data_IF_788906741203
#
_entry.id   IF_788906741203
#
_cell.length_a   1.000
_cell.length_b   1.000
_cell.length_c   1.000
_cell.angle_alpha   90.00
_cell.angle_beta   90.00
_cell.angle_gamma   90.00
#
_symmetry.space_group_name_H-M   'P 1'
#
loop_
_entity.id
_entity.type
_entity.pdbx_description
1 polymer ?
#
# COMPACT_ATOMS: atom_id res chain seq x y z
N UNK A 1 24.30 10.79 10.50
CA UNK A 1 23.77 9.22 10.75
C UNK A 1 23.03 9.25 9.49
N UNK A 2 23.01 7.76 8.88
CA UNK A 2 22.98 7.15 7.24
C UNK A 2 21.03 6.46 8.36
N UNK A 3 20.49 6.94 6.64
CA UNK A 3 19.07 6.03 7.13
C UNK A 3 19.11 4.57 7.00
N UNK A 4 18.64 3.75 7.77
CA UNK A 4 18.44 2.62 8.00
C UNK A 4 17.32 1.43 6.91
N UNK A 5 17.44 0.75 6.48
CA UNK A 5 16.95 0.04 5.82
C UNK A 5 15.57 -0.14 6.32
N UNK A 6 15.24 -0.62 7.79
CA UNK A 6 14.16 -0.30 8.63
C UNK A 6 13.58 0.80 8.32
N UNK A 7 14.23 2.04 8.62
CA UNK A 7 14.00 3.23 8.83
C UNK A 7 13.27 3.59 7.22
N UNK A 8 13.92 3.42 6.27
CA UNK A 8 13.36 3.39 4.97
C UNK A 8 11.68 3.08 5.17
N UNK A 9 11.34 1.90 4.79
CA UNK A 9 10.54 0.56 4.79
C UNK A 9 9.51 0.84 5.68
N UNK A 10 9.70 -0.15 6.55
CA UNK A 10 8.44 -0.53 7.76
C UNK A 10 7.79 0.87 7.91
N UNK A 11 7.74 1.89 8.32
CA UNK A 11 7.54 3.10 8.69
C UNK A 11 6.93 3.81 7.77
N UNK A 12 7.61 4.17 6.82
CA UNK A 12 7.32 4.76 5.50
C UNK A 12 6.05 4.00 4.70
N UNK A 13 5.96 2.89 4.84
CA UNK A 13 4.78 2.10 4.50
C UNK A 13 3.51 2.41 5.64
N UNK A 14 3.74 2.17 6.86
CA UNK A 14 2.82 2.29 7.89
C UNK A 14 2.13 3.38 7.81
N UNK A 15 3.20 4.51 6.86
CA UNK A 15 2.55 5.81 7.60
C UNK A 15 1.80 6.14 6.52
N UNK A 16 1.87 6.04 5.51
CA UNK A 16 1.04 6.25 4.30
C UNK A 16 0.24 5.04 4.06
N UNK A 17 -0.19 3.94 4.71
CA UNK A 17 -1.23 3.42 5.02
C UNK A 17 -2.11 3.29 5.70
N UNK A 18 -1.83 4.04 6.56
CA UNK A 18 -2.46 5.25 7.79
C UNK A 18 -3.11 6.11 7.52
N UNK A 19 -2.22 7.35 6.52
CA UNK A 19 -3.24 7.95 5.72
C UNK A 19 -4.19 7.68 4.53
N UNK A 20 -3.55 6.72 3.81
CA UNK A 20 -4.69 5.87 2.94
C UNK A 20 -6.22 5.61 3.74
N UNK A 21 -6.14 4.80 4.74
CA UNK A 21 -7.29 4.47 5.54
C UNK A 21 -7.77 6.13 6.00
N UNK A 22 -7.47 6.99 6.06
CA UNK A 22 -7.90 8.57 6.50
C UNK A 22 -8.96 8.75 5.02
N UNK A 23 -8.17 8.59 4.25
CA UNK A 23 -8.98 9.20 2.69
C UNK A 23 -9.93 7.76 2.57
N UNK A 24 -9.93 6.60 2.78
CA UNK A 24 -10.94 6.29 2.62
C UNK A 24 -12.09 6.66 3.71
N UNK A 25 -12.05 6.77 5.01
CA UNK A 25 -12.98 7.45 5.70
C UNK A 25 -13.82 8.56 5.04
N UNK A 26 -12.55 9.40 4.73
CA UNK A 26 -13.21 10.30 4.09
C UNK A 26 -14.74 10.13 2.57
N UNK A 27 -13.86 9.34 1.67
CA UNK A 27 -14.45 8.62 0.66
C UNK A 27 -16.18 8.38 1.06
N UNK A 28 -15.87 7.53 2.89
CA UNK A 28 -17.13 6.70 3.04
C UNK A 28 -18.28 7.79 3.21
N UNK A 29 -17.98 8.53 3.92
CA UNK A 29 -18.36 9.75 4.42
C UNK A 29 -19.11 10.69 3.46
N UNK A 30 -18.22 10.72 2.35
CA UNK A 30 -18.74 11.63 0.69
C UNK A 30 -19.66 10.55 -0.20
N UNK A 31 -19.91 9.31 0.11
CA UNK A 31 -20.54 8.52 -0.55
C UNK A 31 -22.19 8.13 0.13
N UNK A 32 -21.75 8.70 1.44
CA UNK A 32 -23.12 7.99 2.99
C UNK A 32 -23.91 9.33 2.00
N UNK A 33 -23.07 10.83 2.48
CA UNK A 33 -24.02 12.03 2.49
C UNK A 33 -24.33 12.63 1.22
N UNK A 34 -23.63 11.95 -0.26
CA UNK A 34 -24.36 12.24 -1.62
C UNK A 34 -25.15 10.81 -1.44
N UNK A 35 -25.02 9.93 -1.24
CA UNK A 35 -26.40 8.92 -1.37
C UNK A 35 -25.93 7.82 -2.60
N UNK A 36 -24.64 7.74 -2.48
CA UNK A 36 -23.89 7.20 -3.45
C UNK A 36 -23.04 5.61 -3.16
N UNK A 37 -24.10 4.37 -3.85
CA UNK A 37 -23.55 3.02 -3.11
C UNK A 37 -22.19 2.90 -3.05
N UNK A 38 -21.44 2.97 -2.17
CA UNK A 38 -19.95 3.12 -1.69
C UNK A 38 -19.56 1.78 -2.95
N UNK A 39 -19.66 1.02 -3.34
CA UNK A 39 -19.56 -0.05 -4.28
C UNK A 39 -18.90 0.44 -5.66
N UNK A 40 -19.70 1.63 -6.24
CA UNK A 40 -19.39 2.45 -6.89
C UNK A 40 -17.93 2.88 -7.29
N UNK A 41 -17.84 3.54 -5.97
CA UNK A 41 -16.39 4.11 -5.67
C UNK A 41 -15.28 3.39 -5.56
N UNK A 42 -15.33 2.24 -5.05
CA UNK A 42 -14.39 1.05 -4.82
C UNK A 42 -14.47 0.06 -6.06
N UNK A 43 -15.08 0.27 -7.04
CA UNK A 43 -15.30 -0.56 -8.36
C UNK A 43 -14.55 0.48 -9.52
N UNK A 44 -14.77 1.88 -8.94
CA UNK A 44 -13.97 2.64 -10.27
C UNK A 44 -12.90 2.95 -10.55
N UNK A 45 -12.22 3.54 -11.58
CA UNK A 45 -11.12 3.44 -12.51
C UNK A 45 -10.86 4.92 -13.47
N UNK A 46 -9.50 4.83 -13.51
CA UNK A 46 -9.29 5.99 -13.96
C UNK A 46 -9.60 5.91 -15.84
N UNK A 47 -9.01 4.67 -16.32
CA UNK A 47 -9.26 4.30 -17.49
C UNK A 47 -9.68 2.96 -17.32
N UNK A 48 -10.45 2.37 -18.78
CA UNK A 48 -10.73 0.75 -18.56
C UNK A 48 -10.06 0.02 -18.32
N UNK A 49 -8.13 -0.48 -18.82
CA UNK A 49 -7.58 -1.23 -18.15
C UNK A 49 -6.68 -0.78 -17.33
N UNK A 50 -7.06 0.32 -16.38
CA UNK A 50 -6.31 -0.02 -15.34
C UNK A 50 -7.18 -0.41 -13.86
N UNK A 51 -6.57 -0.61 -13.27
CA UNK A 51 -7.20 -1.70 -11.62
C UNK A 51 -7.97 -0.41 -11.37
N UNK A 52 -9.47 -1.51 -10.48
CA UNK A 52 -10.36 -0.15 -9.93
C UNK A 52 -9.93 0.06 -8.34
N UNK A 53 -10.49 1.09 -8.05
CA UNK A 53 -9.49 1.44 -6.21
C UNK A 53 -9.40 0.71 -6.07
N UNK A 54 -10.72 -0.29 -5.26
CA UNK A 54 -10.26 -1.70 -4.74
C UNK A 54 -9.16 -2.02 -4.55
N UNK A 55 -8.43 -2.86 -6.22
CA UNK A 55 -7.12 -3.12 -6.21
C UNK A 55 -5.81 -2.28 -6.29
N UNK A 56 -6.25 -1.19 -6.36
CA UNK A 56 -5.30 -0.64 -6.31
C UNK A 56 -4.63 -0.59 -4.63
N UNK A 57 -5.64 -0.22 -3.51
CA UNK A 57 -5.85 -0.70 -2.55
C UNK A 57 -4.71 -2.29 -1.79
N UNK A 58 -5.62 -3.08 -2.26
CA UNK A 58 -4.85 -4.65 -2.11
C UNK A 58 -3.94 -4.60 -2.70
N UNK A 59 -3.15 -3.69 -3.61
CA UNK A 59 -2.12 -4.54 -4.07
C UNK A 59 -0.91 -3.22 -3.26
N UNK A 60 -1.27 -1.94 -2.76
CA UNK A 60 -0.33 -0.92 -2.04
C UNK A 60 -0.43 -1.80 -0.65
N UNK A 61 -1.01 -2.94 -0.01
CA UNK A 61 -1.24 -3.55 1.11
C UNK A 61 -0.13 -4.96 0.79
N UNK A 62 -0.35 -5.55 -0.35
CA UNK A 62 0.49 -6.36 -0.90
C UNK A 62 1.59 -5.95 -1.12
N UNK A 63 1.78 -4.84 -1.78
CA UNK A 63 3.73 -4.63 -1.68
C UNK A 63 3.85 -3.82 -0.82
N UNK A 64 3.51 -3.48 0.46
CA UNK A 64 3.64 -2.82 1.85
C UNK A 64 4.81 -4.05 2.67
N UNK A 65 3.95 -4.99 2.76
CA UNK A 65 3.48 -6.44 3.39
C UNK A 65 4.77 -7.03 3.10
N UNK A 66 4.91 -7.57 1.85
CA UNK A 66 5.86 -8.48 0.88
C UNK A 66 6.96 -7.67 0.66
N UNK A 67 7.35 -6.09 0.86
CA UNK A 67 8.51 -5.54 0.85
C UNK A 67 9.31 -6.11 2.26
N UNK A 68 8.70 -5.73 2.93
CA UNK A 68 9.01 -5.91 4.74
C UNK A 68 9.09 -7.03 5.08
N UNK A 69 8.70 -8.18 4.48
CA UNK A 69 8.95 -9.59 4.88
C UNK A 69 9.96 -10.16 4.45
N UNK A 70 10.19 -9.98 2.47
CA UNK A 70 11.24 -10.46 1.91
C UNK A 70 12.46 -9.68 2.83
N UNK A 71 12.48 -8.39 3.03
CA UNK A 71 13.79 -7.97 3.79
C UNK A 71 13.86 -8.70 4.89
N UNK A 72 13.21 -8.70 6.12
CA UNK A 72 12.67 -9.43 7.15
C UNK A 72 13.10 -11.17 6.91
N UNK A 73 13.31 -11.42 6.05
CA UNK A 73 13.06 -13.50 5.78
C UNK A 73 12.03 -14.07 6.42
N UNK A 74 11.17 -13.41 6.35
CA UNK A 74 9.59 -14.13 7.35
C UNK A 74 8.98 -14.10 5.82
N UNK A 75 8.00 -15.28 6.08
CA UNK A 75 6.21 -15.82 5.62
C UNK A 75 6.03 -14.38 5.43
N UNK A 76 5.44 -14.16 4.20
CA UNK A 76 4.81 -13.35 3.73
C UNK A 76 2.79 -13.60 3.91
N UNK A 77 1.93 -13.35 4.91
CA UNK A 77 0.87 -13.05 5.08
C UNK A 77 -0.07 -13.51 3.40
N UNK A 78 -1.12 -14.41 3.62
CA UNK A 78 -1.87 -14.38 2.56
C UNK A 78 -2.78 -13.90 3.43
N UNK A 79 -3.43 -12.76 1.88
CA UNK A 79 -4.69 -12.08 2.12
C UNK A 79 -5.65 -12.41 0.77
N UNK A 80 -6.56 -12.84 0.45
CA UNK A 80 -7.45 -12.88 -0.08
C UNK A 80 -8.36 -11.44 -0.72
N UNK A 81 -8.16 -11.38 -1.68
CA UNK A 81 -8.56 -10.54 -2.71
C UNK A 81 -10.27 -9.94 -2.86
N UNK A 82 -11.05 -9.91 -1.80
CA UNK A 82 -12.55 -10.23 -1.67
C UNK A 82 -12.58 -8.95 -1.31
N UNK A 83 -12.28 -7.65 -0.76
CA UNK A 83 -12.91 -6.56 -0.61
C UNK A 83 -13.44 -6.28 -1.46
N UNK A 84 -14.63 -5.54 -1.00
CA UNK A 84 -15.61 -4.59 -2.12
C UNK A 84 -15.68 -3.58 -1.64
N UNK A 85 -16.10 -3.05 0.20
CA UNK A 85 -16.35 -2.16 0.84
C UNK A 85 -15.31 -1.49 1.19
N UNK A 86 -15.53 0.21 1.34
CA UNK A 86 -14.26 0.86 2.68
C UNK A 86 -13.75 0.18 3.81
N UNK A 87 -15.05 -0.62 4.44
CA UNK A 87 -14.88 -1.04 5.61
C UNK A 87 -13.63 -2.11 5.50
N UNK A 88 -13.88 -3.21 4.73
CA UNK A 88 -12.89 -4.30 4.19
C UNK A 88 -11.82 -4.05 3.82
N UNK A 89 -11.75 -2.87 2.98
CA UNK A 89 -10.31 -2.08 2.97
C UNK A 89 -9.67 -1.71 3.88
N UNK A 90 -10.24 -0.95 4.42
CA UNK A 90 -9.76 -0.49 5.83
C UNK A 90 -9.41 -1.59 6.72
N UNK A 91 -10.21 -2.53 7.10
CA UNK A 91 -9.37 -4.12 7.35
C UNK A 91 -8.26 -4.51 7.22
N UNK A 92 -8.16 -4.65 5.42
CA UNK A 92 -6.99 -5.29 5.53
C UNK A 92 -5.76 -4.45 5.17
N UNK A 93 -6.04 -2.76 5.85
CA UNK A 93 -4.75 -1.62 5.83
C UNK A 93 -4.46 -2.10 7.44
N UNK A 94 -5.58 -2.34 7.97
CA UNK A 94 -5.17 -2.43 9.58
C UNK A 94 -4.07 -3.99 9.61
N UNK A 95 -4.98 -4.76 9.13
CA UNK A 95 -3.90 -6.31 9.49
C UNK A 95 -2.46 -6.22 8.81
N UNK A 96 -2.78 -5.54 7.41
CA UNK A 96 -1.11 -5.28 7.13
C UNK A 96 -0.32 -3.91 7.71
N UNK A 97 -0.58 -3.33 8.66
CA UNK A 97 0.15 -2.26 9.34
C UNK A 97 0.26 -3.17 10.99
N UNK A 98 -0.63 -4.21 11.13
CA UNK A 98 -0.21 -5.09 12.43
C UNK A 98 0.78 -6.02 12.13
N UNK A 99 1.17 -6.52 11.13
CA UNK A 99 1.79 -7.29 10.82
C UNK A 99 3.47 -6.78 10.04
N UNK A 100 3.41 -5.18 9.79
CA UNK A 100 4.57 -4.95 9.79
C UNK A 100 4.80 -4.62 10.93
N UNK A 101 4.27 -3.96 11.78
CA UNK A 101 4.62 -3.83 13.38
C UNK A 101 5.23 -4.82 14.16
N UNK A 102 5.05 -6.42 13.62
CA UNK A 102 5.56 -6.99 14.41
C UNK A 102 7.17 -7.27 13.72
N UNK A 103 7.55 -6.78 13.11
CA UNK A 103 8.84 -6.96 12.56
C UNK A 103 10.07 -6.03 13.77
N UNK A 104 10.91 -6.41 13.76
CA UNK A 104 12.09 -5.54 14.47
C UNK A 104 12.80 -5.03 13.10
N UNK A 105 13.60 -3.85 13.99
CA UNK A 105 14.98 -3.25 13.20
C UNK A 105 16.05 -4.50 12.67
N UNK A 106 16.27 -4.87 13.25
CA UNK A 106 17.32 -5.68 13.46
C UNK A 106 16.69 -7.48 12.51
N UNK A 107 16.05 -7.21 12.02
CA UNK A 107 15.61 -8.50 10.95
C UNK A 107 15.69 -7.44 9.61
N UNK A 108 15.61 -6.35 9.37
CA UNK A 108 15.84 -5.53 8.27
C UNK A 108 17.48 -4.61 8.32
N UNK A 109 17.55 -3.85 9.25
CA UNK A 109 18.49 -3.55 9.38
C UNK A 109 19.84 -4.22 8.35
N UNK A 110 20.68 -3.95 7.73
CA UNK A 110 21.75 -4.96 7.35
C UNK A 110 21.05 -5.73 6.04
N UNK A 111 20.12 -5.70 5.41
CA UNK A 111 19.99 -6.54 4.15
C UNK A 111 20.32 -6.05 2.86
N UNK A 112 20.65 -4.60 2.66
CA UNK A 112 20.81 -3.86 1.83
C UNK A 112 21.57 -4.68 0.25
N UNK A 113 21.93 -5.70 1.00
CA UNK A 113 23.16 -6.85 -0.36
C UNK A 113 22.09 -8.26 -0.48
N UNK A 114 21.23 -8.10 0.53
CA UNK A 114 20.19 -9.55 0.24
C UNK A 114 19.53 -9.89 -1.07
N UNK A 115 20.22 -10.91 -1.28
CA UNK A 115 19.09 -11.57 -2.66
C UNK A 115 17.88 -11.86 -2.80
N UNK A 116 16.77 -11.15 -3.47
CA UNK A 116 16.08 -11.01 -3.56
C UNK A 116 14.91 -11.33 -4.86
N UNK A 117 14.46 -12.54 -5.23
CA UNK A 117 13.66 -13.07 -6.39
C UNK A 117 12.21 -12.95 -6.25
N UNK A 118 12.33 -12.36 -7.46
CA UNK A 118 10.77 -11.95 -7.59
C UNK A 118 10.54 -12.35 -8.74
N UNK A 119 8.89 -13.07 -9.05
CA UNK A 119 8.28 -12.95 -10.30
C UNK A 119 8.05 -11.36 -10.99
N UNK A 120 8.49 -11.13 -12.31
CA UNK A 120 8.12 -9.46 -12.40
C UNK A 120 7.50 -10.34 -14.29
N UNK A 121 6.65 -9.85 -14.98
CA UNK A 121 6.07 -10.09 -16.08
C UNK A 121 6.17 -11.74 -16.38
N UNK A 122 6.06 -12.73 -15.91
CA UNK A 122 6.52 -14.15 -15.74
C UNK A 122 7.65 -14.40 -15.77
N UNK A 123 8.41 -13.46 -15.63
CA UNK A 123 10.22 -13.86 -15.37
C UNK A 123 10.58 -13.64 -13.61
N UNK A 124 11.59 -14.42 -13.53
CA UNK A 124 12.32 -14.43 -12.31
C UNK A 124 13.50 -12.97 -12.74
N UNK A 125 13.20 -12.13 -11.39
CA UNK A 125 14.08 -11.09 -11.67
C UNK A 125 14.95 -10.95 -10.28
N UNK A 126 16.17 -11.02 -9.90
CA UNK A 126 17.26 -10.64 -8.84
C UNK A 126 17.56 -9.20 -8.84
N UNK A 127 17.18 -8.94 -7.15
CA UNK A 127 17.45 -7.46 -6.98
C UNK A 127 18.44 -8.40 -5.31
N UNK A 128 19.26 -7.10 -4.79
CA UNK A 128 19.28 -6.75 -3.95
C UNK A 128 18.65 -6.04 -3.46
N UNK A 129 18.65 -6.41 -1.47
CA UNK A 129 17.86 -5.52 -0.84
C UNK A 129 17.47 -4.22 -1.48
N UNK A 130 18.96 -3.74 -1.29
CA UNK A 130 18.55 -2.17 -1.32
C UNK A 130 17.73 -1.79 -2.64
N UNK A 131 18.35 -2.55 -3.83
CA UNK A 131 17.70 -2.36 -5.19
C UNK A 131 16.33 -2.52 -5.05
N UNK A 132 15.99 -4.18 -4.59
CA UNK A 132 14.48 -3.96 -4.23
C UNK A 132 13.69 -3.05 -3.65
N UNK A 133 13.92 -2.47 -2.38
CA UNK A 133 13.28 -1.64 -1.83
C UNK A 133 13.39 -0.33 -2.34
N UNK A 134 14.04 -0.05 -3.12
CA UNK A 134 14.12 1.49 -3.70
C UNK A 134 13.62 1.44 -5.20
N UNK A 135 14.06 1.01 -6.20
CA UNK A 135 14.00 0.43 -6.86
C UNK A 135 12.40 -0.39 -7.82
N UNK A 136 12.12 -0.63 -6.57
CA UNK A 136 10.71 -2.09 -7.22
C UNK A 136 9.45 -1.60 -5.79
N UNK A 137 9.54 -1.75 -4.58
CA UNK A 137 8.88 -1.56 -3.64
C UNK A 137 8.29 -0.36 -3.60
N UNK A 138 8.80 0.88 -3.59
CA UNK A 138 8.71 1.92 -3.21
C UNK A 138 7.93 2.82 -4.51
N UNK A 139 8.74 2.67 -5.64
CA UNK A 139 7.94 2.96 -6.92
C UNK A 139 6.46 2.24 -6.89
N UNK A 140 6.38 1.54 -6.61
CA UNK A 140 4.65 0.26 -6.89
C UNK A 140 3.76 0.44 -5.93
N UNK A 141 4.33 0.82 -4.84
CA UNK A 141 3.57 1.09 -3.42
C UNK A 141 2.80 2.59 -3.53
N UNK A 142 4.20 3.97 -3.63
CA UNK A 142 3.79 5.04 -3.86
C UNK A 142 2.47 5.14 -5.17
N UNK A 143 2.90 3.99 -6.50
CA UNK A 143 2.05 4.04 -7.73
C UNK A 143 0.82 3.75 -7.03
N UNK A 144 0.52 2.80 -6.86
CA UNK A 144 -0.94 2.05 -6.33
C UNK A 144 -2.09 2.97 -5.07
N UNK A 145 -1.20 3.58 -4.21
CA UNK A 145 -1.72 4.48 -3.30
C UNK A 145 -1.55 5.71 -3.99
N UNK A 146 -1.17 6.44 -4.48
CA UNK A 146 -1.48 7.66 -5.62
C UNK A 146 -2.59 7.98 -6.78
N UNK A 147 -2.67 6.31 -7.24
CA UNK A 147 -3.87 5.85 -8.17
C UNK A 147 -5.16 5.94 -7.21
N UNK A 148 -5.03 5.25 -6.14
CA UNK A 148 -6.09 4.89 -5.47
C UNK A 148 -6.49 6.51 -4.68
N UNK A 149 -5.79 7.78 -4.52
CA UNK A 149 -5.93 9.15 -4.26
C UNK A 149 -6.42 9.39 -5.32
N UNK A 150 -6.15 9.39 -6.56
CA UNK A 150 -6.50 10.15 -7.74
C UNK A 150 -8.41 9.96 -7.90
N UNK A 151 -8.07 8.12 -8.01
CA UNK A 151 -9.45 7.86 -8.16
C UNK A 151 -10.55 8.58 -7.22
N UNK A 152 -10.28 8.33 -6.15
CA UNK A 152 -11.43 9.10 -5.27
C UNK A 152 -11.16 10.70 -5.48
N UNK A 153 -10.39 11.76 -5.84
CA UNK A 153 -10.42 12.68 -5.54
C UNK A 153 -11.08 12.93 -6.90
N UNK A 154 -11.05 12.41 -8.40
CA UNK A 154 -11.39 12.50 -9.68
C UNK A 154 -12.97 12.09 -9.11
N UNK A 155 -13.68 11.18 -8.35
CA UNK A 155 -14.88 11.03 -8.27
C UNK A 155 -15.22 11.97 -7.46
N UNK A 156 -14.52 13.01 -7.14
CA UNK A 156 -15.27 14.08 -6.41
C UNK A 156 -15.56 14.41 -4.93
N UNK A 157 -14.65 13.01 -4.44
CA UNK A 157 -14.30 13.49 -2.86
C UNK A 157 -13.26 14.05 -2.37
N UNK A 158 -13.44 14.99 -1.30
CA UNK A 158 -12.71 16.17 -0.98
C UNK A 158 -12.05 15.61 0.08
N UNK A 159 -10.45 15.57 -1.26
CA UNK A 159 -9.17 15.07 -0.21
C UNK A 159 -8.42 16.30 -1.08
N UNK A 160 -7.20 16.34 -0.16
CA UNK A 160 -6.06 16.88 -0.85
C UNK A 160 -4.75 16.72 -0.88
N UNK A 161 -3.49 17.12 -0.84
CA UNK A 161 -2.18 16.61 -0.78
C UNK A 161 -1.98 16.61 0.53
N UNK A 162 -2.74 17.40 1.61
CA UNK A 162 -2.39 17.16 3.12
C UNK A 162 -3.40 16.27 3.50
N UNK A 163 -4.02 15.34 3.08
CA UNK A 163 -4.59 13.93 3.31
C UNK A 163 -3.44 12.96 3.68
N UNK A 164 -2.62 12.89 1.88
CA UNK A 164 -1.85 11.97 1.90
C UNK A 164 -0.85 11.75 2.22
N UNK A 165 0.15 13.38 3.12
CA UNK A 165 1.13 13.22 2.98
C UNK A 165 0.96 13.56 5.18
N UNK A 166 -0.63 13.00 5.24
CA UNK A 166 -0.58 13.92 6.97
C UNK A 166 -0.28 13.80 7.97
N UNK A 167 0.59 12.67 8.04
CA UNK A 167 1.71 12.25 8.89
C UNK A 167 2.95 11.89 8.44
N UNK A 168 3.86 12.42 8.62
CA UNK A 168 5.00 12.28 8.27
C UNK A 168 5.87 11.09 8.74
#
# INVERSE_FOLDING_TARGET
MAISMYQASAPRFVNLLKNLSGILDKAQAHAEAKKIDPRVLTAYRLFPDMFPMARQVQVACDTAKGACARLAGVEIPKHEDTEQTFAELKERIAKTIEFIGTLKPAQIDGTEDKQIVLKVGGQDRTFTGMQYLLGHAHPNFYFHVTTAYNILRHAGVEIGKRDFIANP
#
